data_IF_998427431608
#
_entry.id   IF_998427431608
#
_cell.length_a   1.000
_cell.length_b   1.000
_cell.length_c   1.000
_cell.angle_alpha   90.00
_cell.angle_beta   90.00
_cell.angle_gamma   90.00
#
_symmetry.space_group_name_H-M   'P 1'
#
loop_
_entity.id
_entity.type
_entity.pdbx_description
1 polymer ?
#
# COMPACT_ATOMS: atom_id res chain seq x y z
N UNK A 1 51.87 -26.03 -7.14
CA UNK A 1 51.09 -27.17 -6.12
C UNK A 1 50.79 -25.80 -5.54
N UNK A 2 51.25 -24.38 -5.06
CA UNK A 2 50.89 -23.62 -4.15
C UNK A 2 49.12 -22.67 -4.92
N UNK A 3 49.02 -22.75 -5.94
CA UNK A 3 47.46 -22.48 -6.56
C UNK A 3 46.54 -23.41 -6.35
N UNK A 4 46.61 -24.63 -6.27
CA UNK A 4 45.63 -25.64 -5.90
C UNK A 4 45.62 -25.26 -4.13
N UNK A 5 46.13 -25.08 -3.63
CA UNK A 5 45.88 -25.12 -2.23
C UNK A 5 45.18 -23.89 -1.82
N UNK A 6 45.50 -22.84 -2.32
CA UNK A 6 44.76 -21.15 -2.23
C UNK A 6 43.30 -21.31 -2.77
N UNK A 7 43.04 -22.15 -4.05
CA UNK A 7 41.49 -22.17 -4.72
C UNK A 7 40.95 -23.37 -3.88
N UNK A 8 41.73 -24.34 -3.14
CA UNK A 8 40.86 -25.68 -2.22
C UNK A 8 40.45 -24.36 -0.79
N UNK A 9 41.99 -23.84 -0.09
CA UNK A 9 41.08 -23.33 0.96
C UNK A 9 40.30 -21.89 0.65
N UNK A 10 40.07 -21.56 -0.57
CA UNK A 10 38.79 -20.08 -0.67
C UNK A 10 37.89 -21.04 -0.78
N UNK A 11 37.65 -22.23 -1.55
CA UNK A 11 36.63 -23.01 -1.64
C UNK A 11 36.15 -23.91 -0.41
N UNK A 12 36.86 -23.83 0.53
CA UNK A 12 36.25 -24.30 1.72
C UNK A 12 36.20 -23.01 3.04
N UNK A 13 36.29 -21.98 2.69
CA UNK A 13 36.01 -20.51 3.31
C UNK A 13 34.36 -20.64 2.95
N UNK A 14 34.22 -20.67 1.44
CA UNK A 14 33.07 -20.18 0.74
C UNK A 14 32.24 -21.23 1.89
N UNK A 15 32.38 -22.54 1.42
CA UNK A 15 31.37 -23.50 2.31
C UNK A 15 31.24 -23.13 3.69
N UNK A 16 31.99 -22.60 4.45
CA UNK A 16 32.03 -22.09 5.93
C UNK A 16 31.04 -20.88 5.90
N UNK A 17 30.66 -19.87 5.11
CA UNK A 17 29.81 -18.73 4.64
C UNK A 17 28.06 -19.17 4.79
N UNK A 18 28.30 -20.02 4.00
CA UNK A 18 27.31 -21.42 3.76
C UNK A 18 26.37 -21.52 4.77
N UNK A 19 27.04 -22.05 5.53
CA UNK A 19 26.57 -23.23 7.18
C UNK A 19 26.17 -21.83 7.84
N UNK A 20 26.78 -20.82 7.98
CA UNK A 20 26.74 -19.98 8.73
C UNK A 20 24.99 -18.89 8.66
N UNK A 21 24.62 -19.02 7.42
CA UNK A 21 22.82 -18.63 7.42
C UNK A 21 22.24 -19.74 8.17
N UNK A 22 22.22 -19.23 10.06
CA UNK A 22 21.06 -19.25 10.62
C UNK A 22 20.06 -20.62 9.95
N UNK A 23 19.86 -21.52 9.83
CA UNK A 23 18.41 -22.44 9.69
C UNK A 23 17.52 -21.39 10.24
N UNK A 24 16.92 -20.47 10.15
CA UNK A 24 15.79 -20.20 10.36
C UNK A 24 14.74 -20.33 9.45
N UNK A 25 14.00 -21.41 10.27
CA UNK A 25 13.10 -22.06 9.30
C UNK A 25 11.58 -21.24 8.78
N UNK A 26 12.23 -20.96 7.75
CA UNK A 26 10.76 -19.71 7.02
C UNK A 26 9.77 -20.88 7.39
N UNK A 27 9.16 -20.78 8.43
CA UNK A 27 7.26 -20.96 8.79
C UNK A 27 6.57 -20.77 7.61
N UNK A 28 6.29 -21.67 6.81
CA UNK A 28 5.40 -21.80 5.86
C UNK A 28 4.15 -20.73 5.94
N UNK A 29 3.34 -20.04 5.48
CA UNK A 29 1.75 -19.63 5.64
C UNK A 29 0.97 -20.74 6.22
N UNK A 30 1.03 -22.06 5.42
CA UNK A 30 0.21 -23.32 6.33
C UNK A 30 0.82 -23.49 8.09
N UNK A 31 1.60 -23.25 8.51
CA UNK A 31 2.12 -23.21 9.84
C UNK A 31 1.32 -23.19 11.21
N UNK A 32 0.69 -21.43 10.11
CA UNK A 32 0.37 -20.33 11.49
C UNK A 32 -1.32 -20.62 11.38
N UNK A 33 -1.65 -20.62 12.67
CA UNK A 33 -2.93 -20.96 13.22
C UNK A 33 -3.56 -20.13 12.83
N UNK A 34 -4.89 -20.61 11.47
CA UNK A 34 -5.81 -19.70 11.16
C UNK A 34 -6.86 -19.73 12.05
N UNK A 35 -7.20 -18.42 11.49
CA UNK A 35 -8.86 -17.99 12.32
C UNK A 35 -8.95 -17.73 13.68
N UNK A 36 -7.52 -17.15 14.70
CA UNK A 36 -7.38 -16.90 15.95
C UNK A 36 -7.78 -15.77 15.81
N UNK A 37 -7.58 -14.69 15.16
CA UNK A 37 -8.28 -13.70 14.58
C UNK A 37 -9.40 -13.01 13.97
N UNK A 38 -10.66 -12.79 14.55
CA UNK A 38 -11.80 -12.51 14.10
C UNK A 38 -11.25 -10.54 13.50
N UNK A 39 -11.20 -10.53 11.94
CA UNK A 39 -10.78 -9.51 11.76
C UNK A 39 -12.12 -8.64 10.57
N UNK A 40 -12.49 -7.88 10.48
CA UNK A 40 -13.32 -7.11 10.86
C UNK A 40 -12.88 -5.37 9.81
N UNK A 41 -13.40 -5.21 8.69
CA UNK A 41 -13.13 -4.28 8.18
C UNK A 41 -14.21 -3.14 7.59
N UNK A 42 -14.30 -2.45 7.84
CA UNK A 42 -15.55 -0.88 7.74
C UNK A 42 -14.69 0.18 7.04
N UNK A 43 -15.54 -0.20 5.73
CA UNK A 43 -14.76 1.72 5.03
C UNK A 43 -15.73 2.83 5.63
N UNK A 44 -15.09 3.89 5.80
CA UNK A 44 -15.15 4.85 5.74
C UNK A 44 -16.39 5.31 5.38
N UNK A 45 -16.87 4.81 4.06
CA UNK A 45 -17.82 4.85 2.69
C UNK A 45 -18.78 3.41 2.84
N UNK A 46 -19.28 3.47 3.50
CA UNK A 46 -20.29 1.79 3.33
C UNK A 46 -21.41 2.09 2.09
N UNK A 47 -21.09 1.60 1.05
CA UNK A 47 -22.66 1.50 0.13
C UNK A 47 -22.39 0.56 -1.48
N UNK A 48 -23.50 0.05 -1.56
CA UNK A 48 -23.40 -0.96 -3.32
C UNK A 48 -22.15 -0.02 -4.30
N UNK A 49 -21.57 -0.21 -4.69
CA UNK A 49 -21.11 0.03 -5.57
C UNK A 49 -19.95 1.56 -5.49
N UNK A 50 -19.71 1.38 -3.89
CA UNK A 50 -18.70 2.65 -3.80
C UNK A 50 -17.28 2.34 -3.63
N UNK A 51 -16.73 2.99 -4.31
CA UNK A 51 -14.93 3.28 -4.75
C UNK A 51 -14.59 3.92 -3.69
N UNK A 52 -13.65 3.58 -2.61
CA UNK A 52 -13.21 4.27 -1.61
C UNK A 52 -11.52 4.93 -2.49
N UNK A 53 -11.20 6.57 -2.34
CA UNK A 53 -10.33 7.28 -2.66
C UNK A 53 -8.90 7.25 -2.27
N UNK A 54 -8.12 6.23 -2.60
CA UNK A 54 -6.44 6.43 -2.38
C UNK A 54 -6.51 8.23 -1.11
N UNK A 55 -5.58 8.14 -0.20
CA UNK A 55 -4.95 9.36 0.23
C UNK A 55 -6.56 10.28 0.96
N UNK A 56 -7.47 9.81 0.57
CA UNK A 56 -8.70 10.81 1.24
C UNK A 56 -9.59 10.21 2.59
N UNK A 57 -10.10 8.64 1.58
CA UNK A 57 -10.81 8.08 2.49
C UNK A 57 -10.07 6.80 3.60
N UNK A 58 -10.77 6.59 4.94
CA UNK A 58 -10.54 5.56 6.00
C UNK A 58 -11.14 4.63 6.26
N UNK A 59 -10.45 3.45 6.65
CA UNK A 59 -10.43 2.02 6.69
C UNK A 59 -10.73 2.32 8.90
N UNK A 60 -11.43 1.37 9.08
CA UNK A 60 -11.82 0.96 10.41
C UNK A 60 -11.54 -0.14 10.46
N UNK A 61 -10.33 -0.53 10.87
CA UNK A 61 -10.04 -2.26 11.01
C UNK A 61 -10.20 -2.36 12.51
N UNK A 62 -10.95 -3.65 12.98
CA UNK A 62 -11.12 -3.81 13.89
C UNK A 62 -10.92 -5.41 14.29
N UNK A 63 -9.57 -5.86 15.17
CA UNK A 63 -9.80 -7.32 15.22
C UNK A 63 -9.97 -7.84 17.01
N UNK A 64 -10.04 -9.05 16.98
CA UNK A 64 -10.60 -9.81 17.85
C UNK A 64 -9.67 -10.82 18.18
N UNK A 65 -9.60 -11.51 19.34
CA UNK A 65 -8.77 -12.77 19.84
C UNK A 65 -10.20 -13.57 19.62
N UNK A 66 -10.15 -14.46 18.78
CA UNK A 66 -11.34 -15.95 18.60
C UNK A 66 -10.61 -16.83 19.93
N UNK A 67 -11.55 -17.00 20.76
CA UNK A 67 -11.96 -17.82 22.29
C UNK A 67 -11.63 -19.17 22.01
N UNK A 68 -10.98 -19.33 20.61
CA UNK A 68 -10.92 -20.49 19.66
C UNK A 68 -9.28 -21.08 20.05
N UNK A 69 -8.79 -20.20 19.65
CA UNK A 69 -6.98 -19.59 19.92
C UNK A 69 -6.72 -20.63 21.01
N UNK A 70 -5.91 -21.79 20.43
CA UNK A 70 -5.78 -22.94 21.38
C UNK A 70 -4.57 -22.57 22.21
N UNK A 71 -3.64 -21.37 22.54
CA UNK A 71 -2.75 -21.09 22.87
C UNK A 71 -3.49 -19.24 22.80
N UNK A 72 -3.33 -18.94 24.70
CA UNK A 72 -3.63 -17.02 24.73
C UNK A 72 -1.93 -16.60 24.19
N UNK A 73 -2.13 -16.13 23.46
CA UNK A 73 -0.52 -15.84 22.75
C UNK A 73 -0.50 -14.48 23.64
N UNK A 74 0.44 -14.36 24.12
CA UNK A 74 1.42 -13.03 24.61
C UNK A 74 1.99 -12.53 23.11
N UNK A 75 1.09 -12.04 22.68
CA UNK A 75 0.98 -11.25 21.41
C UNK A 75 1.48 -9.95 21.49
N UNK A 76 2.96 -9.70 20.52
CA UNK A 76 3.69 -8.16 21.02
C UNK A 76 2.91 -7.29 20.36
N UNK A 77 2.53 -7.74 19.00
CA UNK A 77 1.97 -6.99 18.24
C UNK A 77 0.76 -7.30 17.11
N UNK A 78 0.36 -6.69 16.71
CA UNK A 78 -0.41 -7.46 15.07
C UNK A 78 -0.02 -6.83 13.57
N UNK A 79 0.48 -7.18 13.04
CA UNK A 79 0.72 -6.75 11.26
C UNK A 79 -0.82 -7.00 10.85
N UNK A 80 -1.12 -5.99 10.34
CA UNK A 80 -2.65 -6.29 9.41
C UNK A 80 -1.71 -5.84 8.20
N UNK A 81 -2.58 -6.47 7.26
CA UNK A 81 -1.58 -7.02 5.61
C UNK A 81 -2.67 -6.39 4.92
N UNK A 82 -2.79 -5.56 3.66
CA UNK A 82 -3.84 -5.22 2.95
C UNK A 82 -3.84 -6.15 1.70
N UNK A 83 -4.44 -6.60 1.03
CA UNK A 83 -4.19 -7.79 -0.14
C UNK A 83 -5.15 -7.71 -0.69
N UNK A 84 -4.79 -7.77 -2.00
CA UNK A 84 -5.53 -8.28 -3.16
C UNK A 84 -6.54 -9.08 -3.42
N UNK A 85 -7.87 -8.60 -3.45
CA UNK A 85 -8.78 -9.64 -4.33
C UNK A 85 -8.42 -10.43 -5.61
N UNK A 86 -9.01 -12.10 -5.79
CA UNK A 86 -8.32 -12.67 -6.79
C UNK A 86 -8.76 -11.87 -8.15
N UNK A 87 -9.91 -11.20 -8.18
CA UNK A 87 -10.03 -10.19 -9.23
C UNK A 87 -9.07 -8.90 -9.13
N UNK A 88 -8.39 -8.68 -8.86
CA UNK A 88 -7.68 -7.76 -8.71
C UNK A 88 -5.75 -8.25 -8.84
N UNK A 89 -5.82 -9.51 -8.64
CA UNK A 89 -3.91 -9.76 -8.94
C UNK A 89 -3.51 -9.86 -10.11
N UNK A 90 -2.84 -8.50 -10.36
CA UNK A 90 -1.98 -8.39 -11.42
C UNK A 90 -0.39 -8.32 -10.87
N UNK A 91 0.22 -8.44 -9.66
CA UNK A 91 1.04 -7.91 -8.44
C UNK A 91 0.92 -8.93 -7.12
N UNK A 92 2.06 -9.59 -6.99
CA UNK A 92 2.09 -10.12 -5.77
C UNK A 92 2.85 -9.05 -4.67
N UNK A 93 2.30 -7.95 -4.11
CA UNK A 93 3.16 -7.17 -3.40
C UNK A 93 1.70 -7.04 -2.15
N UNK A 94 2.31 -7.18 -1.07
CA UNK A 94 1.56 -6.57 -0.05
C UNK A 94 2.47 -5.45 0.75
N UNK A 95 1.02 -4.82 0.91
CA UNK A 95 1.23 -3.40 2.31
C UNK A 95 1.07 -3.96 3.36
N UNK A 96 2.44 -3.68 4.03
CA UNK A 96 2.26 -3.99 5.46
C UNK A 96 2.63 -2.99 6.51
N UNK A 97 1.43 -2.60 6.68
CA UNK A 97 1.44 -1.35 7.71
C UNK A 97 1.83 -2.15 9.29
N UNK A 98 2.79 -1.85 9.62
CA UNK A 98 3.32 -2.28 10.87
C UNK A 98 2.66 -1.79 12.30
N UNK A 99 1.96 -2.21 12.94
CA UNK A 99 1.27 -1.18 13.34
C UNK A 99 1.31 -2.25 15.55
N UNK A 100 1.62 -1.43 16.27
CA UNK A 100 1.31 -2.45 17.69
C UNK A 100 0.10 -1.87 18.55
N UNK A 101 -0.41 -2.95 19.03
CA UNK A 101 -1.46 -3.22 19.80
C UNK A 101 -2.84 -2.00 20.46
N UNK A 102 -3.48 -2.04 19.75
CA UNK A 102 -5.22 -1.74 20.13
C UNK A 102 -5.98 -2.14 19.64
N UNK A 103 -7.63 -2.40 20.11
CA UNK A 103 -8.75 -3.47 19.31
C UNK A 103 -9.03 -3.17 18.02
N UNK A 104 -8.87 -1.46 17.51
CA UNK A 104 -9.22 -1.52 16.80
C UNK A 104 -8.21 -0.24 15.98
N UNK A 105 -8.60 0.32 14.97
CA UNK A 105 -7.86 1.08 14.13
C UNK A 105 -8.03 1.68 12.89
N UNK A 106 -8.03 2.96 13.49
CA UNK A 106 -8.50 3.82 11.67
C UNK A 106 -7.22 3.75 10.73
N UNK A 107 -6.97 3.15 9.49
CA UNK A 107 -6.06 2.98 8.66
C UNK A 107 -6.20 4.56 7.45
N UNK A 108 -5.86 5.27 6.93
CA UNK A 108 -5.67 6.06 6.20
C UNK A 108 -5.40 5.45 5.12
N UNK A 109 -5.58 5.45 3.91
CA UNK A 109 -5.30 4.69 2.56
C UNK A 109 -4.11 5.12 2.33
N UNK A 110 -3.23 4.90 2.06
CA UNK A 110 -2.15 5.74 0.99
C UNK A 110 -2.06 6.07 -0.29
N UNK A 111 -1.84 7.00 -0.61
CA UNK A 111 -1.73 7.86 -1.97
C UNK A 111 -1.13 6.83 -3.09
N UNK A 112 -0.22 5.58 -2.57
CA UNK A 112 0.39 5.25 -3.76
C UNK A 112 -0.57 3.18 -3.76
N UNK A 113 -1.40 3.47 -3.34
CA UNK A 113 -2.01 2.03 -3.35
C UNK A 113 -2.82 2.74 -4.78
N UNK A 114 -3.09 1.20 -5.29
CA UNK A 114 -3.06 1.14 -6.96
C UNK A 114 -4.76 1.25 -7.05
N UNK A 115 -5.14 1.48 -8.27
CA UNK A 115 -6.49 0.92 -8.11
C UNK A 115 -7.03 -0.36 -8.16
N UNK A 116 -7.77 -1.21 -7.38
CA UNK A 116 -8.39 -2.14 -7.71
C UNK A 116 -9.12 -2.99 -5.98
N UNK A 117 -9.33 -4.41 -5.88
CA UNK A 117 -10.28 -5.00 -4.88
C UNK A 117 -9.32 -5.44 -3.89
N UNK A 118 -10.08 -5.12 -2.83
CA UNK A 118 -8.62 -5.50 -1.64
C UNK A 118 -9.44 -5.90 -0.70
N UNK A 119 -8.71 -6.83 0.61
CA UNK A 119 -9.32 -6.97 1.93
C UNK A 119 -8.65 -7.36 3.15
N UNK A 120 -8.73 -7.20 4.34
CA UNK A 120 -7.96 -6.92 5.32
C UNK A 120 -7.83 -7.86 5.51
N UNK A 121 -6.01 -8.46 5.93
CA UNK A 121 -5.50 -9.80 6.74
C UNK A 121 -4.81 -9.17 8.13
N UNK A 122 -5.02 -9.88 9.14
CA UNK A 122 -4.26 -9.53 10.61
C UNK A 122 -3.25 -10.42 11.02
N UNK A 123 -2.29 -10.56 11.17
CA UNK A 123 -0.87 -11.34 11.57
C UNK A 123 -0.98 -10.98 12.65
N UNK A 124 -0.90 -12.33 13.89
CA UNK A 124 -0.49 -12.38 15.18
C UNK A 124 0.83 -12.30 15.29
N UNK A 125 1.73 -11.40 15.95
CA UNK A 125 3.21 -11.61 15.60
C UNK A 125 3.40 -11.40 17.54
N UNK A 126 4.48 -12.61 17.45
CA UNK A 126 5.22 -13.35 18.80
C UNK A 126 6.47 -12.36 19.11
N UNK A 127 7.26 -12.34 20.50
CA UNK A 127 8.43 -11.69 20.92
C UNK A 127 9.34 -11.33 20.04
N UNK A 128 9.31 -12.25 19.26
CA UNK A 128 10.71 -12.37 18.66
C UNK A 128 10.00 -11.74 16.57
N UNK A 129 9.34 -11.29 16.68
CA UNK A 129 8.77 -10.34 15.66
C UNK A 129 7.99 -11.41 14.50
N UNK A 130 7.96 -12.96 15.05
CA UNK A 130 7.44 -13.76 14.15
C UNK A 130 5.58 -13.94 14.24
N UNK A 131 5.52 -14.21 12.60
CA UNK A 131 3.77 -14.11 12.50
C UNK A 131 4.26 -15.64 12.87
N UNK A 132 2.97 -16.05 13.89
CA UNK A 132 2.48 -17.10 14.41
C UNK A 132 0.89 -17.32 14.76
N UNK A 133 0.09 -16.23 13.97
CA UNK A 133 -1.23 -16.55 13.77
C UNK A 133 -2.10 -15.32 12.84
N UNK A 134 -3.19 -15.84 11.75
CA UNK A 134 -3.74 -14.87 11.42
C UNK A 134 -5.51 -15.44 11.29
N UNK A 135 -5.74 -13.46 10.75
CA UNK A 135 -7.26 -13.28 10.72
C UNK A 135 -7.50 -12.81 9.60
N UNK A 136 -8.52 -13.14 8.34
CA UNK A 136 -9.04 -12.44 7.39
C UNK A 136 -10.03 -12.25 8.13
N UNK A 137 -10.59 -10.64 6.82
CA UNK A 137 -11.83 -10.05 7.09
C UNK A 137 -13.20 -10.81 5.54
N UNK A 138 -12.65 -11.40 5.29
CA UNK A 138 -13.16 -12.14 3.97
C UNK A 138 -13.01 -13.73 4.05
N UNK A 139 -13.92 -14.66 3.62
CA UNK A 139 -14.21 -15.85 3.75
C UNK A 139 -13.59 -16.39 2.86
N UNK A 140 -13.49 -17.87 2.97
CA UNK A 140 -12.17 -18.94 2.19
C UNK A 140 -12.28 -18.43 0.56
N UNK A 141 -13.73 -18.31 0.22
CA UNK A 141 -13.41 -18.21 -1.12
C UNK A 141 -13.56 -16.81 -1.30
N UNK A 142 -13.33 -15.66 -0.61
CA UNK A 142 -13.16 -14.46 -1.15
C UNK A 142 -13.75 -13.64 -1.57
N UNK A 143 -15.36 -14.03 -1.30
CA UNK A 143 -16.48 -13.10 -2.06
C UNK A 143 -16.95 -11.94 -0.89
N UNK A 144 -16.71 -12.26 -0.15
CA UNK A 144 -17.44 -10.93 1.01
C UNK A 144 -16.18 -9.92 1.64
N UNK A 145 -17.38 -8.93 2.40
CA UNK A 145 -16.46 -7.56 2.79
C UNK A 145 -15.10 -7.60 1.60
N UNK A 146 -14.58 -7.08 0.60
CA UNK A 146 -14.24 -6.81 -0.51
C UNK A 146 -14.71 -5.31 -0.52
N UNK A 147 -13.90 -4.50 -0.49
CA UNK A 147 -13.79 -3.24 -1.25
C UNK A 147 -13.20 -2.68 -2.30
N UNK A 148 -13.44 -1.77 -3.00
CA UNK A 148 -13.11 -1.23 -4.18
C UNK A 148 -11.86 0.33 -3.92
N UNK A 149 -10.84 0.27 -4.17
CA UNK A 149 -10.35 1.29 -4.40
C UNK A 149 -9.55 2.06 -5.42
N UNK A 150 -9.73 3.09 -5.28
CA UNK A 150 -9.37 3.87 -6.49
C UNK A 150 -7.94 4.70 -6.69
N UNK A 151 -7.13 4.50 -7.48
CA UNK A 151 -5.73 5.51 -6.69
C UNK A 151 -5.78 6.93 -7.04
N UNK A 152 -5.51 7.68 -6.64
CA UNK A 152 -4.87 9.06 -7.30
C UNK A 152 -4.12 9.18 -9.04
N UNK A 153 -5.45 9.19 -9.51
CA UNK A 153 -5.14 8.81 -10.95
C UNK A 153 -4.19 10.68 -10.38
N UNK A 154 -2.91 11.34 -11.57
CA UNK A 154 -2.33 11.88 -11.53
C UNK A 154 -2.78 13.41 -12.21
N UNK A 155 -4.46 13.28 -12.43
CA UNK A 155 -5.18 14.02 -12.84
C UNK A 155 -5.11 15.07 -11.16
N UNK A 156 -4.39 15.47 -10.50
CA UNK A 156 -5.05 16.58 -9.64
C UNK A 156 -5.40 17.57 -10.21
N UNK A 157 -6.56 17.85 -9.49
CA UNK A 157 -7.12 18.75 -9.64
C UNK A 157 -6.56 20.43 -9.55
N UNK A 158 -5.94 20.82 -9.14
CA UNK A 158 -4.54 21.39 -9.22
C UNK A 158 -4.09 21.83 -10.73
N UNK A 159 -3.77 20.76 -11.52
CA UNK A 159 -3.31 21.02 -12.61
C UNK A 159 -4.22 21.30 -13.49
N UNK A 160 -5.46 21.05 -13.74
CA UNK A 160 -6.67 21.01 -14.23
C UNK A 160 -6.98 22.87 -13.70
N UNK A 161 -6.64 23.47 -13.02
CA UNK A 161 -7.07 24.61 -12.58
C UNK A 161 -5.40 25.73 -12.81
N UNK A 162 -4.26 25.20 -13.03
CA UNK A 162 -3.94 25.76 -13.33
C UNK A 162 -3.28 26.08 -14.77
N UNK A 163 -3.88 24.86 -15.38
CA UNK A 163 -4.30 24.47 -17.09
C UNK A 163 -4.91 26.09 -17.31
N UNK A 164 -6.09 26.16 -16.63
CA UNK A 164 -7.03 27.17 -16.88
C UNK A 164 -6.65 28.56 -16.83
N UNK A 165 -5.93 28.81 -15.78
CA UNK A 165 -4.99 30.23 -15.36
C UNK A 165 -4.13 30.18 -16.69
N UNK A 166 -3.35 29.49 -16.96
CA UNK A 166 -2.58 29.90 -17.94
C UNK A 166 -3.07 30.03 -19.43
N UNK A 167 -3.54 29.20 -20.00
CA UNK A 167 -4.49 29.33 -20.91
C UNK A 167 -5.49 30.93 -21.15
N UNK A 168 -6.25 31.49 -20.23
CA UNK A 168 -6.64 32.29 -19.93
C UNK A 168 -5.68 33.83 -19.77
N UNK A 169 -4.83 33.70 -19.23
CA UNK A 169 -3.51 34.37 -19.00
C UNK A 169 -2.88 34.47 -20.69
N UNK A 170 -2.61 33.67 -21.33
CA UNK A 170 -2.44 33.65 -22.98
C UNK A 170 -2.63 34.64 -23.57
N UNK A 171 -4.08 34.04 -24.02
CA UNK A 171 -4.98 35.02 -24.40
C UNK A 171 -4.91 35.91 -24.24
N UNK A 172 -5.10 36.59 -22.74
CA UNK A 172 -5.13 38.02 -22.45
C UNK A 172 -3.81 38.71 -22.73
N UNK A 173 -2.48 37.94 -22.83
CA UNK A 173 -1.29 38.58 -23.12
C UNK A 173 -1.22 38.78 -24.33
N UNK A 174 -2.00 37.67 -25.36
CA UNK A 174 -1.68 38.38 -26.81
C UNK A 174 -2.40 39.82 -27.42
N UNK A 175 -3.99 39.47 -26.59
CA UNK A 175 -4.80 40.47 -27.21
C UNK A 175 -4.26 42.08 -26.64
N UNK A 176 -3.30 42.35 -25.40
CA UNK A 176 -2.99 43.49 -25.15
C UNK A 176 -1.34 43.49 -25.90
N UNK A 177 -0.91 42.43 -26.37
CA UNK A 177 0.43 42.79 -27.40
C UNK A 177 -0.42 43.42 -28.76
N UNK A 178 -1.40 42.80 -29.24
CA UNK A 178 -1.95 43.37 -30.03
C UNK A 178 -2.46 44.61 -30.47
N UNK A 179 -3.31 44.89 -28.83
CA UNK A 179 -3.28 46.63 -28.75
C UNK A 179 -2.43 47.14 -28.65
N UNK A 180 -1.31 46.87 -27.86
CA UNK A 180 0.44 48.15 -27.66
C UNK A 180 0.60 48.56 -29.17
N UNK A 181 0.84 47.23 -30.05
CA UNK A 181 1.25 47.05 -31.39
C UNK A 181 0.33 48.08 -32.27
N UNK A 182 -0.99 47.95 -32.33
CA UNK A 182 -1.64 48.72 -32.62
C UNK A 182 -1.68 50.17 -32.32
N UNK A 183 -1.33 50.69 -31.56
CA UNK A 183 -1.53 51.63 -30.43
C UNK A 183 0.01 52.57 -31.00
N UNK A 184 0.96 51.41 -31.11
CA UNK A 184 2.62 52.14 -31.63
C UNK A 184 2.56 52.49 -33.16
N UNK A 185 1.68 51.95 -34.05
CA UNK A 185 1.79 51.91 -35.18
C UNK A 185 1.08 53.25 -35.88
N UNK A 186 -0.06 53.56 -34.72
CA UNK A 186 -0.77 54.85 -35.04
C UNK A 186 -0.03 55.87 -34.78
N UNK A 187 1.09 55.48 -33.72
CA UNK A 187 2.01 57.12 -32.98
C UNK A 187 2.68 57.33 -34.14
N UNK A 188 3.36 56.20 -34.69
CA UNK A 188 4.54 56.49 -35.66
C UNK A 188 3.95 57.10 -37.11
N UNK A 189 2.21 56.73 -37.63
CA UNK A 189 1.87 57.14 -38.43
C UNK A 189 1.33 58.90 -38.49
N UNK A 190 0.86 59.26 -36.96
CA UNK A 190 1.17 60.68 -36.63
C UNK A 190 2.39 61.34 -36.70
N UNK A 191 3.70 60.71 -36.67
CA UNK A 191 4.79 61.74 -36.27
C UNK A 191 5.25 62.07 -37.66
#
# INVERSE_FOLDING_TARGET
MAIHKILFASLLICLLIQSSHAATKERLFSDLEKSALEVTATPSRVGEGVVLAAGVDKLSITWKVSSTATKEPEFKAIKVKLCYAPASQISSWSYDPAMKAGQSFDYTLERDIPTGTYFVRAYAVDTKDHEVAFGQSTNEDKTTNLFSVQAISGRHKSLDIASVCFSVFSVVALLVFFVNEKRKAKIEQSK
#
